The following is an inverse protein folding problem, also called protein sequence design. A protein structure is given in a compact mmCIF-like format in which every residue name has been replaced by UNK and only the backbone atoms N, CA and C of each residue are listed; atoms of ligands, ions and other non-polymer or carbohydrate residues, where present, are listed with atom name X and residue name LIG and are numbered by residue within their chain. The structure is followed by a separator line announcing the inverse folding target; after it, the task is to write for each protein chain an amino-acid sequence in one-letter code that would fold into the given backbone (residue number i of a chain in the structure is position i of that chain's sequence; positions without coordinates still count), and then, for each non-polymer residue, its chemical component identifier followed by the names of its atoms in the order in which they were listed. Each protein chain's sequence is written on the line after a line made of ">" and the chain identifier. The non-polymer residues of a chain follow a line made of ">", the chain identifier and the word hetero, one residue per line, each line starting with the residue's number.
data_IF_289610379650
#
_entry.id   IF_289610379650
#
_cell.length_a   1.000
_cell.length_b   1.000
_cell.length_c   1.000
_cell.angle_alpha   90.00
_cell.angle_beta   90.00
_cell.angle_gamma   90.00
#
_symmetry.space_group_name_H-M   'P 1'
#
loop_
_entity.id
_entity.type
_entity.pdbx_description
1 polymer ?
#
# COMPACT_ATOMS: atom_id res chain seq x y z
N UNK A 1 6.64 11.88 -12.25
CA UNK A 1 7.42 12.42 -13.25
C UNK A 1 8.80 11.93 -12.33
N UNK A 2 8.78 12.12 -11.05
CA UNK A 2 10.17 11.49 -10.55
C UNK A 2 11.18 11.97 -10.80
N UNK A 3 10.89 13.55 -10.98
CA UNK A 3 12.10 14.32 -10.90
C UNK A 3 11.48 15.58 -9.65
N UNK A 4 11.91 16.34 -9.40
CA UNK A 4 12.39 17.62 -8.67
C UNK A 4 11.74 18.76 -9.12
N UNK A 5 11.25 19.78 -9.40
CA UNK A 5 11.17 20.77 -10.58
C UNK A 5 11.93 21.67 -9.71
N UNK A 6 12.43 22.87 -10.69
CA UNK A 6 13.32 23.58 -10.30
C UNK A 6 12.66 24.93 -9.88
N UNK A 7 12.76 26.05 -9.35
CA UNK A 7 12.21 26.86 -8.54
C UNK A 7 11.40 27.67 -9.57
N UNK A 8 12.26 28.31 -10.90
CA UNK A 8 11.98 28.57 -11.70
C UNK A 8 10.66 28.13 -12.81
N UNK A 9 10.68 26.94 -12.91
CA UNK A 9 9.53 26.81 -13.54
C UNK A 9 8.25 26.03 -12.38
N UNK A 10 8.70 25.77 -11.46
CA UNK A 10 7.18 26.24 -10.17
C UNK A 10 6.68 27.47 -10.24
N UNK A 11 7.37 28.72 -10.12
CA UNK A 11 7.35 30.50 -10.43
C UNK A 11 6.59 30.72 -11.84
N UNK A 12 6.54 29.90 -12.81
CA UNK A 12 5.82 30.37 -14.06
C UNK A 12 4.44 30.48 -14.39
N UNK A 13 3.97 29.42 -13.36
CA UNK A 13 2.15 29.43 -12.92
C UNK A 13 1.56 30.79 -12.61
N UNK A 14 1.16 31.11 -13.58
CA UNK A 14 0.36 32.73 -12.85
C UNK A 14 -0.27 32.49 -11.12
N UNK A 15 -1.02 31.47 -11.38
CA UNK A 15 -1.51 30.82 -10.28
C UNK A 15 -0.72 29.95 -9.12
N UNK A 16 0.10 29.41 -9.23
CA UNK A 16 1.70 28.47 -8.89
C UNK A 16 1.32 27.52 -9.43
N UNK A 17 2.04 26.50 -8.69
CA UNK A 17 1.97 25.18 -9.35
C UNK A 17 1.07 24.37 -8.40
N UNK A 18 0.21 23.21 -8.41
CA UNK A 18 -0.60 22.89 -7.49
C UNK A 18 -0.34 21.03 -8.22
N UNK A 19 -0.23 20.47 -6.96
CA UNK A 19 -0.25 19.16 -7.03
C UNK A 19 -1.13 17.90 -6.21
N UNK A 20 -1.54 17.14 -7.11
CA UNK A 20 -2.23 15.82 -6.06
C UNK A 20 -1.58 14.86 -5.27
N UNK A 21 -1.60 14.78 -4.15
CA UNK A 21 -1.05 14.42 -3.55
C UNK A 21 -1.75 12.95 -2.75
N UNK A 22 -1.66 12.00 -3.22
CA UNK A 22 -2.16 10.12 -2.62
C UNK A 22 -2.07 9.78 -1.22
N UNK A 23 -1.55 11.61 -0.09
CA UNK A 23 -2.03 10.98 1.15
C UNK A 23 -2.58 12.43 1.99
N UNK A 24 -2.82 12.07 3.39
CA UNK A 24 -2.98 12.90 4.31
C UNK A 24 -1.87 13.82 4.78
N UNK A 25 -1.43 14.88 4.54
CA UNK A 25 -0.31 15.34 4.12
C UNK A 25 -0.48 16.22 6.12
N UNK A 26 0.83 16.44 6.58
CA UNK A 26 2.32 15.96 6.30
C UNK A 26 2.50 14.45 6.44
N UNK A 27 1.65 13.61 6.48
CA UNK A 27 2.20 12.19 6.71
C UNK A 27 2.28 11.86 5.03
N UNK A 28 3.27 11.06 5.37
CA UNK A 28 3.61 10.03 3.42
C UNK A 28 3.91 11.11 2.56
N UNK A 29 4.75 11.84 2.93
CA UNK A 29 5.60 12.73 1.66
C UNK A 29 6.25 11.86 1.24
N UNK A 30 6.91 11.72 -0.35
CA UNK A 30 7.74 11.31 -0.89
C UNK A 30 6.75 10.54 -2.24
N UNK A 31 7.15 8.63 -2.40
CA UNK A 31 7.10 8.18 -3.37
C UNK A 31 5.63 7.79 -3.39
N UNK A 32 5.31 6.80 -2.64
CA UNK A 32 4.43 5.59 -2.20
C UNK A 32 3.69 5.57 -1.22
N UNK A 33 2.98 7.00 -1.59
CA UNK A 33 2.21 7.00 0.22
C UNK A 33 1.19 6.10 -0.46
N UNK A 34 0.46 5.65 -0.71
CA UNK A 34 -0.96 4.87 -1.16
C UNK A 34 -0.61 3.30 -0.33
N UNK A 35 0.56 2.81 -1.11
CA UNK A 35 1.35 1.65 -0.36
C UNK A 35 1.86 1.71 1.26
N UNK A 36 2.49 3.03 1.77
CA UNK A 36 2.43 2.77 3.10
C UNK A 36 1.62 3.17 3.71
N UNK A 37 0.47 3.41 3.37
CA UNK A 37 -0.68 3.81 4.18
C UNK A 37 -1.16 2.28 4.52
N UNK A 38 -1.20 1.73 3.76
CA UNK A 38 -1.62 0.25 4.12
C UNK A 38 -0.84 -0.94 4.16
N UNK A 39 0.71 -0.56 4.30
CA UNK A 39 1.79 -1.26 5.10
C UNK A 39 1.88 -0.91 6.30
N UNK A 40 1.40 0.03 6.90
CA UNK A 40 1.31 0.39 8.17
C UNK A 40 0.06 0.22 9.00
N UNK A 41 -0.82 -0.43 7.95
CA UNK A 41 -2.40 -0.50 8.73
C UNK A 41 -3.35 0.72 9.06
N UNK A 42 -3.07 1.58 8.38
CA UNK A 42 -4.03 2.76 8.51
C UNK A 42 -5.34 2.42 8.07
N UNK A 43 -5.99 2.99 9.07
CA UNK A 43 -8.02 2.71 8.66
C UNK A 43 -8.46 3.78 7.76
N UNK A 44 -7.26 4.98 7.91
CA UNK A 44 -7.82 5.76 6.87
C UNK A 44 -6.51 6.50 6.15
N UNK A 45 -6.95 7.00 4.77
CA UNK A 45 -6.03 7.71 4.05
C UNK A 45 -6.89 9.02 3.53
N UNK A 46 -6.14 9.40 2.47
CA UNK A 46 -7.03 10.72 1.60
C UNK A 46 -5.97 11.34 0.66
N UNK A 47 -6.32 12.56 -0.23
CA UNK A 47 -5.47 12.82 -1.05
C UNK A 47 -5.52 14.78 -0.08
N UNK A 48 -4.19 15.09 -0.61
CA UNK A 48 -4.10 16.31 -0.11
C UNK A 48 -3.67 17.66 -1.79
N UNK A 49 -4.43 18.53 -2.08
CA UNK A 49 -4.29 19.20 -2.58
C UNK A 49 -3.29 20.54 -2.46
N UNK A 50 -1.99 20.44 -2.79
CA UNK A 50 -1.04 21.44 -2.26
C UNK A 50 -0.37 22.20 -3.45
N UNK A 51 0.35 23.65 -3.01
CA UNK A 51 1.09 24.03 -3.90
C UNK A 51 2.43 23.18 -3.86
N UNK A 52 3.11 23.47 -4.71
CA UNK A 52 4.60 22.35 -4.87
C UNK A 52 5.60 23.77 -4.68
N UNK A 53 6.37 23.22 -3.58
CA UNK A 53 7.42 23.88 -3.17
C UNK A 53 8.53 23.03 -3.53
N UNK A 54 10.12 23.91 -3.35
CA UNK A 54 11.33 23.45 -4.21
C UNK A 54 11.15 21.69 -2.65
N UNK A 55 11.37 21.83 -1.69
CA UNK A 55 11.03 20.40 -0.83
C UNK A 55 9.77 19.59 -0.79
N UNK A 56 10.31 18.44 -0.85
CA UNK A 56 9.34 17.38 -1.51
C UNK A 56 8.12 17.27 -0.88
N UNK A 57 6.69 17.50 -1.36
CA UNK A 57 5.50 17.42 -0.57
C UNK A 57 5.12 18.29 0.30
N UNK A 58 6.21 19.27 0.43
CA UNK A 58 6.22 20.43 1.90
C UNK A 58 5.55 21.56 1.70
N UNK A 59 4.45 21.77 0.41
CA UNK A 59 4.07 22.72 0.08
C UNK A 59 2.78 23.04 0.98
N UNK A 60 1.91 24.49 0.94
CA UNK A 60 0.83 24.69 1.45
C UNK A 60 0.09 23.87 1.18
N UNK A 61 -0.91 23.13 1.90
CA UNK A 61 -2.22 22.49 1.56
C UNK A 61 -3.17 23.28 1.31
N UNK A 62 -4.35 22.99 0.19
CA UNK A 62 -5.43 23.59 -0.20
C UNK A 62 -5.99 23.20 0.24
N UNK A 63 -6.14 21.57 -0.23
CA UNK A 63 -8.01 21.21 0.52
C UNK A 63 -7.21 19.87 0.61
N UNK A 64 -8.06 18.73 1.66
CA UNK A 64 -7.78 17.79 1.73
C UNK A 64 -9.23 16.84 1.75
N UNK A 65 -8.83 15.59 1.71
CA UNK A 65 -10.32 14.86 1.42
C UNK A 65 -10.08 13.30 2.03
N UNK A 66 -10.54 12.93 2.88
CA UNK A 66 -10.52 11.54 3.56
C UNK A 66 -11.39 10.61 3.00
N UNK A 67 -10.57 9.44 3.47
CA UNK A 67 -11.32 8.07 2.86
C UNK A 67 -10.81 7.05 3.75
N UNK A 68 -11.89 6.13 4.42
CA UNK A 68 -11.37 4.81 4.93
C UNK A 68 -10.78 3.98 3.47
N UNK A 69 -9.81 3.15 4.70
CA UNK A 69 -9.57 2.06 3.45
C UNK A 69 -9.96 0.94 4.34
N UNK A 70 -10.50 0.22 3.33
CA UNK A 70 -11.17 -1.41 3.39
C UNK A 70 -10.17 -2.48 4.09
N UNK A 71 -10.43 -3.16 4.92
CA UNK A 71 -9.51 -3.91 5.88
C UNK A 71 -9.05 -5.09 4.48
N UNK A 72 -9.67 -5.30 3.75
CA UNK A 72 -8.87 -6.24 2.79
C UNK A 72 -8.50 -5.51 1.47
N UNK A 73 -8.76 -4.44 1.05
CA UNK A 73 -8.30 -3.35 0.21
C UNK A 73 -6.98 -3.25 -0.42
N UNK A 74 -6.57 -3.81 -1.61
CA UNK A 74 -5.14 -3.90 -1.79
C UNK A 74 -5.13 -2.21 -2.78
N UNK A 75 -3.81 -1.91 -2.73
CA UNK A 75 -2.95 -0.92 -3.35
C UNK A 75 -3.39 -0.41 -4.52
N UNK A 76 -3.71 -1.43 -5.85
CA UNK A 76 -4.34 -1.26 -6.91
C UNK A 76 -6.01 -0.60 -7.36
N UNK A 77 -6.96 -1.46 -5.98
CA UNK A 77 -7.88 -0.79 -5.68
C UNK A 77 -7.97 0.69 -4.71
N UNK A 78 -7.50 0.78 -4.02
CA UNK A 78 -7.16 2.24 -3.06
C UNK A 78 -6.49 3.22 -4.32
N UNK A 79 -5.77 2.94 -4.89
CA UNK A 79 -4.94 3.71 -6.14
C UNK A 79 -6.58 4.16 -6.97
N UNK A 80 -7.06 3.87 -7.74
CA UNK A 80 -8.05 3.99 -8.35
C UNK A 80 -9.25 5.17 -7.87
N UNK A 81 -9.73 4.70 -6.67
CA UNK A 81 -10.33 5.58 -5.63
C UNK A 81 -9.70 6.78 -5.18
N UNK A 82 -8.19 6.82 -5.22
CA UNK A 82 -8.04 8.12 -4.68
C UNK A 82 -7.56 8.91 -5.58
N UNK A 83 -7.59 8.15 -7.33
CA UNK A 83 -7.01 9.05 -8.50
C UNK A 83 -8.78 10.00 -8.50
N UNK A 84 -10.06 8.99 -8.21
CA UNK A 84 -11.54 9.96 -8.78
C UNK A 84 -11.49 10.73 -7.40
N UNK A 85 -11.36 10.53 -6.25
CA UNK A 85 -11.34 11.49 -5.15
C UNK A 85 -10.72 12.99 -5.50
N UNK A 86 -9.20 12.36 -5.92
CA UNK A 86 -8.26 13.58 -5.99
C UNK A 86 -8.35 14.30 -7.30
N UNK A 87 -9.20 13.76 -8.62
CA UNK A 87 -9.64 14.55 -9.21
C UNK A 87 -10.91 15.54 -8.82
N UNK A 88 -11.77 14.85 -8.27
CA UNK A 88 -13.46 15.95 -7.52
C UNK A 88 -12.17 16.82 -6.69
N UNK A 89 -11.27 16.65 -5.86
CA UNK A 89 -10.29 17.80 -4.77
C UNK A 89 -9.91 18.75 -5.95
N UNK A 90 -9.16 18.39 -6.82
CA UNK A 90 -8.66 19.09 -7.91
C UNK A 90 -9.40 20.10 -8.51
N UNK A 91 -10.57 19.26 -9.02
CA UNK A 91 -11.64 20.48 -9.67
C UNK A 91 -12.16 21.38 -8.54
N UNK A 92 -12.36 21.69 -7.34
CA UNK A 92 -12.81 22.46 -6.07
C UNK A 92 -11.76 23.37 -5.80
N UNK A 93 -10.99 22.83 -5.59
CA UNK A 93 -9.33 23.46 -5.52
C UNK A 93 -9.40 24.51 -6.59
N UNK A 94 -9.12 24.43 -7.96
CA UNK A 94 -8.99 25.17 -9.07
C UNK A 94 -10.01 26.43 -9.25
N UNK A 95 -11.35 26.35 -8.62
CA UNK A 95 -12.62 26.83 -8.45
C UNK A 95 -12.04 27.68 -7.74
N UNK A 96 -11.44 27.43 -6.11
CA UNK A 96 -10.91 28.79 -5.05
C UNK A 96 -10.06 28.99 -5.48
N UNK A 97 -9.38 28.70 -5.95
CA UNK A 97 -8.16 29.80 -6.79
C UNK A 97 -8.78 30.81 -7.89
N UNK A 98 -9.55 30.27 -8.79
CA UNK A 98 -9.50 31.14 -9.90
C UNK A 98 -10.30 32.28 -9.35
N UNK A 99 -11.24 31.68 -8.03
CA UNK A 99 -11.93 33.24 -7.37
C UNK A 99 -11.54 33.54 -6.28
N UNK A 100 -10.26 33.54 -5.83
CA UNK A 100 -9.64 34.03 -4.81
C UNK A 100 -9.63 33.88 -3.65
N UNK A 101 -10.46 32.78 -3.52
CA UNK A 101 -11.39 32.26 -2.13
C UNK A 101 -10.43 31.11 -1.52
N UNK A 102 -9.49 30.30 -1.94
CA UNK A 102 -8.05 29.81 -2.06
C UNK A 102 -7.73 29.99 0.18
N UNK A 103 -7.68 28.71 1.00
CA UNK A 103 -7.26 28.40 2.07
C UNK A 103 -5.98 28.46 2.09
N UNK A 104 -4.86 28.57 2.06
CA UNK A 104 -3.57 28.23 2.26
C UNK A 104 -3.06 27.59 3.81
N UNK A 105 -3.32 26.20 4.06
CA UNK A 105 -2.78 25.33 5.25
C UNK A 105 -1.20 25.23 5.00
N UNK A 106 -0.45 25.91 5.86
CA UNK A 106 1.40 25.56 6.29
C UNK A 106 1.44 24.29 6.69
N UNK A 107 1.89 23.40 6.46
CA UNK A 107 1.87 21.92 6.76
C UNK A 107 2.85 21.98 8.24
N UNK A 108 2.65 21.39 9.00
CA UNK A 108 3.36 20.98 10.33
C UNK A 108 4.16 20.22 9.46
N UNK A 109 5.72 20.66 9.39
CA UNK A 109 6.88 19.92 9.15
C UNK A 109 7.34 19.23 10.44
N UNK A 110 7.20 19.46 11.78
CA UNK A 110 7.54 18.26 12.45
C UNK A 110 6.95 17.16 12.71
N UNK A 111 5.97 16.89 12.28
CA UNK A 111 5.01 15.64 12.08
C UNK A 111 5.21 15.22 10.76
N UNK A 112 6.01 15.51 9.72
CA UNK A 112 6.08 14.73 8.57
C UNK A 112 6.48 13.28 9.03
N UNK A 113 5.94 12.69 8.13
CA UNK A 113 6.62 10.81 7.16
C UNK A 113 7.18 10.74 5.99
N UNK A 114 7.95 9.82 5.97
CA UNK A 114 7.89 9.70 4.75
C UNK A 114 7.54 8.31 4.45
N UNK A 115 7.19 8.05 2.74
CA UNK A 115 6.58 7.12 2.43
C UNK A 115 8.16 6.60 0.69
N UNK A 116 8.71 6.20 1.28
CA UNK A 116 10.25 5.91 0.17
C UNK A 116 9.66 5.40 -0.50
N UNK A 117 9.99 5.22 -2.20
CA UNK A 117 10.21 4.15 -3.34
C UNK A 117 10.11 2.75 -2.78
N UNK A 118 9.21 2.04 -3.41
CA UNK A 118 9.16 0.73 -2.77
C UNK A 118 10.26 -0.10 -3.15
N UNK A 119 10.64 -1.04 -3.00
CA UNK A 119 11.63 -2.44 -3.44
C UNK A 119 11.82 -3.13 -3.29
N UNK A 120 12.52 -4.58 -3.74
CA UNK A 120 12.48 -5.97 -3.61
C UNK A 120 12.47 -6.14 -2.26
N UNK A 121 13.37 -5.43 -1.69
CA UNK A 121 14.07 -6.05 -0.12
C UNK A 121 12.36 -5.59 0.81
N UNK A 122 11.03 -5.36 0.55
CA UNK A 122 10.00 -5.81 0.94
C UNK A 122 8.94 -6.86 0.45
N UNK A 123 9.86 -7.89 -0.01
CA UNK A 123 9.15 -8.89 -0.80
C UNK A 123 8.57 -9.89 0.28
N UNK A 124 9.59 -10.25 0.97
CA UNK A 124 9.73 -11.24 1.93
C UNK A 124 8.97 -11.63 3.11
N UNK A 125 8.36 -12.74 3.02
CA UNK A 125 6.91 -12.76 4.25
C UNK A 125 7.97 -13.57 5.54
N UNK A 126 7.57 -12.85 6.68
CA UNK A 126 8.36 -12.86 8.00
C UNK A 126 7.59 -13.10 8.25
N UNK A 127 6.99 -14.63 9.23
CA UNK A 127 5.83 -15.43 10.03
C UNK A 127 5.99 -15.05 11.17
N UNK A 128 7.16 -14.91 12.17
CA UNK A 128 7.35 -14.28 12.93
C UNK A 128 6.32 -12.77 13.83
N UNK A 129 5.71 -12.25 12.41
CA UNK A 129 4.87 -10.73 12.46
C UNK A 129 3.68 -11.54 12.78
N UNK A 130 3.06 -10.41 13.01
CA UNK A 130 1.34 -10.82 13.48
C UNK A 130 0.71 -11.28 11.99
N UNK A 131 0.00 -11.91 12.25
CA UNK A 131 -0.97 -12.21 10.71
C UNK A 131 -1.74 -10.66 10.09
N UNK A 132 -1.97 -9.85 10.40
CA UNK A 132 -2.73 -8.88 10.25
C UNK A 132 -1.53 -7.86 9.50
N UNK A 133 -0.28 -8.08 10.00
CA UNK A 133 0.79 -7.12 9.31
C UNK A 133 1.44 -7.65 8.14
N UNK A 134 1.39 -8.87 8.09
CA UNK A 134 1.75 -10.06 6.87
C UNK A 134 0.45 -9.91 5.35
N UNK A 135 -0.70 -9.79 6.02
CA UNK A 135 -1.85 -9.81 5.30
C UNK A 135 -1.97 -7.90 4.24
N UNK A 136 -1.64 -7.08 5.45
CA UNK A 136 -0.67 -5.35 5.21
C UNK A 136 -0.10 -5.08 4.02
N UNK A 137 0.92 -6.60 4.31
CA UNK A 137 2.31 -6.38 3.43
C UNK A 137 1.72 -6.76 2.09
N UNK A 138 1.37 -8.13 2.02
CA UNK A 138 0.49 -8.50 0.66
C UNK A 138 -0.20 -7.36 -0.30
N UNK A 139 -1.71 -6.96 0.39
CA UNK A 139 -2.10 -5.95 -0.02
C UNK A 139 -1.73 -4.68 -0.37
N UNK A 140 -0.24 -3.92 0.19
CA UNK A 140 0.38 -2.96 0.44
C UNK A 140 1.16 -3.10 -0.91
N UNK A 141 2.06 -4.32 -1.39
CA UNK A 141 2.99 -4.58 -2.19
C UNK A 141 2.56 -5.24 -3.93
N UNK A 142 0.96 -5.11 -4.00
CA UNK A 142 0.68 -5.36 -5.32
C UNK A 142 0.45 -4.25 -6.27
N UNK A 143 0.78 -4.51 -7.65
CA UNK A 143 1.09 -5.37 -8.56
C UNK A 143 2.88 -5.49 -8.18
N UNK A 144 3.30 -4.87 -7.55
CA UNK A 144 4.76 -4.75 -7.55
C UNK A 144 5.29 -4.04 -6.20
N UNK A 145 6.54 -4.55 -5.70
CA UNK A 145 7.36 -5.38 -5.72
C UNK A 145 6.46 -6.92 -5.38
N UNK A 146 5.30 -7.41 -5.16
CA UNK A 146 4.61 -7.92 -4.79
C UNK A 146 5.31 -8.92 -3.74
N UNK A 147 4.42 -9.47 -2.29
CA UNK A 147 4.97 -10.33 -1.58
C UNK A 147 5.62 -11.72 -2.35
N UNK A 148 6.66 -12.20 -1.28
CA UNK A 148 7.10 -13.23 -1.12
C UNK A 148 7.51 -14.28 -0.53
N UNK A 149 7.49 -15.56 -0.40
CA UNK A 149 7.99 -16.81 0.35
C UNK A 149 8.62 -17.84 -0.09
N UNK A 150 9.20 -18.78 0.63
CA UNK A 150 9.58 -20.32 0.10
C UNK A 150 8.61 -21.53 0.41
N UNK A 151 7.74 -22.06 -0.54
CA UNK A 151 6.87 -23.20 -0.12
C UNK A 151 7.61 -23.92 -0.88
N UNK A 152 7.67 -25.56 0.11
CA UNK A 152 8.32 -26.40 0.19
C UNK A 152 9.70 -25.86 -0.56
N UNK A 153 10.39 -25.80 -0.32
CA UNK A 153 11.91 -25.26 -1.18
C UNK A 153 11.45 -24.37 -2.24
N UNK A 154 10.62 -23.73 -3.23
CA UNK A 154 10.96 -23.09 -4.10
C UNK A 154 10.32 -22.00 -3.99
N UNK A 155 10.44 -20.68 -4.56
CA UNK A 155 10.03 -19.57 -4.34
C UNK A 155 8.50 -18.91 -5.21
N UNK A 156 7.53 -18.60 -4.32
CA UNK A 156 6.64 -17.69 -5.05
C UNK A 156 6.22 -16.66 -4.32
N UNK A 157 5.21 -16.06 -5.42
CA UNK A 157 4.98 -14.70 -5.19
C UNK A 157 3.56 -15.01 -4.59
N UNK A 158 3.12 -14.49 -3.44
CA UNK A 158 1.65 -14.13 -2.66
C UNK A 158 0.72 -13.07 -3.23
N UNK A 159 -0.33 -13.23 -4.06
CA UNK A 159 -0.96 -12.12 -4.45
C UNK A 159 -1.87 -11.50 -3.64
N UNK A 160 -2.96 -12.48 -2.86
CA UNK A 160 -4.04 -12.41 -2.05
C UNK A 160 -4.09 -13.50 -0.77
N UNK A 161 -4.43 -12.29 0.76
CA UNK A 161 -3.99 -13.36 1.65
C UNK A 161 -5.98 -12.66 2.48
N UNK A 162 -5.81 -13.67 3.68
CA UNK A 162 -6.63 -13.19 4.70
C UNK A 162 -6.45 -13.59 6.26
N UNK A 163 -6.65 -12.91 6.60
CA UNK A 163 -6.62 -13.26 8.30
C UNK A 163 -7.31 -14.52 8.58
N UNK A 164 -6.48 -15.16 9.19
CA UNK A 164 -7.21 -16.89 9.31
C UNK A 164 -7.35 -16.92 10.67
N UNK A 165 -8.23 -18.37 11.40
CA UNK A 165 -8.01 -18.88 12.82
C UNK A 165 -7.11 -19.02 13.58
N UNK A 166 -7.01 -19.01 15.05
CA UNK A 166 -6.30 -19.11 15.38
C UNK A 166 -5.53 -20.62 15.51
N UNK A 167 -4.16 -20.65 16.15
CA UNK A 167 -3.31 -22.29 15.53
C UNK A 167 -2.42 -22.34 16.64
N UNK A 168 -2.03 -23.25 17.78
CA UNK A 168 -1.35 -23.45 18.48
C UNK A 168 0.44 -23.63 17.77
N UNK A 169 0.25 -23.58 16.29
CA UNK A 169 1.46 -24.53 15.62
C UNK A 169 2.60 -22.96 15.48
N UNK A 170 3.65 -23.02 15.53
CA UNK A 170 4.69 -22.43 15.72
C UNK A 170 4.85 -21.34 14.04
N UNK A 171 5.26 -19.92 14.53
CA UNK A 171 5.39 -19.59 13.47
C UNK A 171 6.12 -19.84 12.42
N UNK A 172 5.53 -19.71 11.13
CA UNK A 172 6.15 -20.43 9.65
C UNK A 172 5.95 -21.87 9.29
N UNK A 173 5.30 -22.61 10.69
CA UNK A 173 4.24 -24.03 10.61
C UNK A 173 3.14 -23.60 9.12
N UNK A 174 3.17 -24.88 8.31
CA UNK A 174 2.13 -25.21 7.75
C UNK A 174 1.06 -25.66 8.46
N UNK A 175 -0.22 -24.96 8.53
CA UNK A 175 -1.28 -25.50 8.85
C UNK A 175 -2.04 -26.87 8.74
N UNK A 176 -2.57 -25.89 7.52
CA UNK A 176 -3.04 -26.66 5.95
C UNK A 176 -2.73 -26.25 4.47
N UNK A 177 -2.63 -27.36 3.71
CA UNK A 177 -2.15 -28.07 2.62
C UNK A 177 -2.78 -28.70 1.67
N UNK A 178 -4.23 -28.36 1.64
CA UNK A 178 -4.90 -29.27 0.69
C UNK A 178 -6.14 -28.50 0.24
N UNK A 179 -7.07 -28.92 -0.50
CA UNK A 179 -8.22 -28.67 -1.15
C UNK A 179 -8.95 -27.64 -0.66
N UNK A 180 -9.18 -26.96 0.77
CA UNK A 180 -9.66 -25.80 0.90
C UNK A 180 -8.43 -24.87 1.23
N UNK A 181 -7.63 -24.61 0.93
CA UNK A 181 -6.33 -23.93 0.82
C UNK A 181 -4.81 -23.87 1.59
N UNK A 182 -4.24 -23.06 1.56
CA UNK A 182 -2.91 -22.98 2.14
C UNK A 182 -3.03 -21.93 3.40
N UNK A 183 -2.48 -22.39 4.84
CA UNK A 183 -2.45 -21.65 5.85
C UNK A 183 -1.33 -21.92 6.56
N UNK A 184 -1.17 -20.63 6.71
CA UNK A 184 0.69 -20.83 7.60
C UNK A 184 0.50 -19.76 8.67
N UNK A 185 1.05 -20.66 10.00
CA UNK A 185 1.20 -19.86 11.39
C UNK A 185 1.82 -18.81 11.62
N UNK A 186 1.45 -17.67 11.99
CA UNK A 186 1.89 -16.40 12.47
C UNK A 186 2.56 -16.15 14.17
N UNK A 187 3.34 -15.38 13.83
CA UNK A 187 3.54 -15.26 15.38
C UNK A 187 2.68 -14.47 16.52
N UNK A 188 1.62 -13.48 15.98
CA UNK A 188 0.40 -14.05 16.87
C UNK A 188 -0.87 -14.98 17.44
N UNK A 189 -0.11 -16.42 16.91
CA UNK A 189 -0.77 -17.61 17.50
C UNK A 189 -2.21 -17.21 16.08
N UNK A 190 -2.13 -16.66 14.92
CA UNK A 190 -2.96 -16.91 14.01
C UNK A 190 -2.70 -17.68 12.73
N UNK A 191 -3.21 -17.56 11.73
CA UNK A 191 -2.95 -18.27 10.56
C UNK A 191 -3.26 -16.79 9.27
N UNK A 192 -1.91 -17.12 8.67
CA UNK A 192 -2.45 -16.41 7.25
C UNK A 192 -2.95 -17.20 6.10
N UNK A 193 -4.12 -16.63 5.62
CA UNK A 193 -4.39 -17.45 5.04
C UNK A 193 -3.92 -17.29 3.53
N UNK A 194 -3.43 -18.37 2.23
CA UNK A 194 -2.70 -17.71 1.48
C UNK A 194 -3.86 -17.69 0.28
N UNK A 195 -4.67 -16.94 -0.67
CA UNK A 195 -5.75 -17.11 -1.45
C UNK A 195 -5.13 -17.23 -3.14
N UNK A 196 -4.14 -16.56 -3.03
CA UNK A 196 -3.91 -16.42 -4.53
C UNK A 196 -2.50 -16.79 -4.62
N UNK A 197 -1.32 -17.08 -5.30
CA UNK A 197 -0.09 -17.13 -5.18
C UNK A 197 0.27 -17.65 -7.00
N UNK A 198 1.73 -17.17 -6.96
CA UNK A 198 2.58 -17.54 -8.20
C UNK A 198 3.62 -18.34 -7.85
N UNK A 199 3.65 -19.39 -9.07
CA UNK A 199 5.08 -20.18 -8.68
C UNK A 199 5.80 -19.11 -9.48
N UNK A 200 7.25 -19.70 -9.59
CA UNK A 200 8.40 -19.26 -10.74
C UNK A 200 8.10 -19.91 -11.83
N UNK A 201 7.74 -18.88 -12.86
CA UNK A 201 7.22 -19.21 -14.21
C UNK A 201 6.15 -19.62 -14.85
N UNK A 202 5.27 -19.46 -13.36
CA UNK A 202 3.80 -20.17 -13.27
C UNK A 202 2.65 -18.36 -13.74
N UNK A 203 2.01 -19.09 -13.64
CA UNK A 203 0.13 -18.22 -13.87
C UNK A 203 0.32 -17.70 -12.34
N UNK A 204 -0.19 -16.41 -12.19
CA UNK A 204 -0.89 -16.54 -11.23
C UNK A 204 -2.41 -17.20 -10.91
N UNK A 205 -2.86 -18.05 -9.44
CA UNK A 205 -3.66 -19.04 -9.39
C UNK A 205 -4.27 -19.04 -7.65
N UNK A 206 -5.61 -19.49 -7.70
CA UNK A 206 -5.92 -19.92 -6.22
C UNK A 206 -4.79 -21.08 -5.72
N UNK A 207 -4.45 -20.53 -4.49
CA UNK A 207 -3.40 -21.41 -3.75
C UNK A 207 -4.22 -23.08 -3.42
N UNK A 208 -5.21 -23.52 -3.39
CA UNK A 208 -5.70 -24.85 -4.09
C UNK A 208 -5.55 -25.51 -4.82
N UNK A 209 -5.54 -24.69 -6.38
CA UNK A 209 -5.24 -25.11 -7.11
C UNK A 209 -3.71 -25.54 -7.58
N UNK A 210 -2.85 -24.45 -7.62
CA UNK A 210 -1.74 -24.78 -6.93
C UNK A 210 -1.62 -25.80 -6.42
N UNK A 211 -1.94 -26.14 -5.16
CA UNK A 211 -1.82 -27.57 -4.60
C UNK A 211 -1.42 -28.70 -5.04
N UNK A 212 -2.92 -28.52 -6.37
CA UNK A 212 -3.12 -30.56 -6.72
C UNK A 212 -1.79 -30.88 -7.46
N UNK A 213 -0.81 -29.65 -8.30
CA UNK A 213 0.42 -30.39 -8.82
C UNK A 213 1.45 -30.00 -8.22
N UNK A 214 1.66 -29.38 -6.59
CA UNK A 214 2.53 -29.01 -5.87
C UNK A 214 2.33 -28.88 -4.25
N UNK A 215 2.50 -30.60 -4.06
CA UNK A 215 2.10 -31.17 -2.42
C UNK A 215 3.20 -30.48 -1.92
N UNK A 216 2.47 -29.39 -0.69
CA UNK A 216 3.01 -29.05 0.71
C UNK A 216 3.30 -29.88 1.75
N UNK A 217 4.25 -30.80 2.61
CA UNK A 217 3.62 -30.98 3.80
C UNK A 217 3.40 -30.45 4.68
N UNK A 218 2.77 -30.52 5.91
CA UNK A 218 2.33 -29.72 7.00
C UNK A 218 3.65 -29.81 7.71
N UNK A 219 3.71 -28.69 8.84
CA UNK A 219 4.72 -28.29 9.95
C UNK A 219 6.26 -28.00 9.69
N UNK A 220 6.15 -27.67 8.42
CA UNK A 220 7.41 -27.28 8.02
C UNK A 220 7.86 -26.03 7.61
#
# INVERSE_FOLDING_TARGET
>A
YGRILPEDILNTPKYGAVNVHSSILPKYRGAAPINWAILNGDAVTGVSIMYMAPELDAGDVILCRETAIDPDEDAVTLTTRLAELGAEALSEAIGQIENGTVVRTVQDHAAHTYAPMLDKSLSPLDFTRPARQLHDQVRGLVPWPSASMVLAGKPVKIHRTAVGEATDAPAGAVVTADKTGLSIACGDGKCLRILELQGEGGKRMAAADYLRGHPVPLGL
#
